data_IF_900803025034
#
_entry.id   IF_900803025034
#
_cell.length_a   1.000
_cell.length_b   1.000
_cell.length_c   1.000
_cell.angle_alpha   90.00
_cell.angle_beta   90.00
_cell.angle_gamma   90.00
#
_symmetry.space_group_name_H-M   'P 1'
#
loop_
_entity.id
_entity.type
_entity.pdbx_description
1 polymer ?
#
# COMPACT_ATOMS: atom_id res chain seq x y z
N UNK A 1 -6.18 -17.74 6.15
CA UNK A 1 -5.31 -16.90 6.51
C UNK A 1 -6.16 -15.95 7.11
N UNK A 2 -5.80 -15.55 8.84
CA UNK A 2 -6.39 -15.15 9.07
C UNK A 2 -6.54 -13.40 9.44
N UNK A 3 -7.61 -12.72 9.39
CA UNK A 3 -7.46 -11.67 9.43
C UNK A 3 -6.48 -10.51 10.15
N UNK A 4 -5.56 -10.18 9.78
CA UNK A 4 -4.22 -9.45 10.41
C UNK A 4 -4.67 -8.10 10.84
N UNK A 5 -5.78 -7.54 10.48
CA UNK A 5 -5.84 -6.13 10.13
C UNK A 5 -7.68 -6.37 10.78
N UNK A 6 -7.99 -5.24 11.51
CA UNK A 6 -9.91 -5.64 11.75
C UNK A 6 -10.23 -3.70 11.52
N UNK A 7 -11.07 -3.97 10.93
CA UNK A 7 -11.60 -2.51 10.68
C UNK A 7 -12.87 -2.58 11.33
N UNK A 8 -13.19 -1.55 12.68
CA UNK A 8 -13.75 -1.16 13.41
C UNK A 8 -14.65 -0.05 13.11
N UNK A 9 -15.75 0.24 12.92
CA UNK A 9 -16.30 1.25 12.92
C UNK A 9 -17.49 1.60 14.05
N UNK A 10 -17.65 1.04 14.68
CA UNK A 10 -18.32 0.92 15.74
C UNK A 10 -18.92 2.50 16.61
N UNK A 11 -17.39 2.79 16.94
CA UNK A 11 -17.61 3.93 17.22
C UNK A 11 -17.78 5.55 16.47
N UNK A 12 -18.46 5.07 15.54
CA UNK A 12 -19.26 6.16 14.03
C UNK A 12 -20.44 5.80 14.20
N UNK A 13 -20.88 4.78 15.24
CA UNK A 13 -22.49 4.00 14.68
C UNK A 13 -23.50 4.93 14.97
N UNK A 14 -23.42 5.89 15.92
CA UNK A 14 -24.55 7.24 16.14
C UNK A 14 -24.04 8.72 15.19
N UNK A 15 -23.82 8.16 14.25
CA UNK A 15 -23.68 9.50 13.22
C UNK A 15 -23.53 8.47 11.50
N UNK A 16 -23.27 7.45 11.53
CA UNK A 16 -23.04 6.39 10.19
C UNK A 16 -24.30 5.19 11.15
N UNK A 17 -25.07 5.36 10.30
CA UNK A 17 -26.09 3.70 10.87
C UNK A 17 -25.73 2.14 9.82
N UNK A 18 -26.02 1.29 10.01
CA UNK A 18 -25.86 0.14 9.44
C UNK A 18 -26.22 0.16 8.01
N UNK A 19 -27.99 0.98 8.12
CA UNK A 19 -28.46 0.68 6.62
C UNK A 19 -27.59 2.10 5.62
N UNK A 20 -27.20 2.76 6.34
CA UNK A 20 -26.30 3.87 4.83
C UNK A 20 -25.00 3.30 4.99
N UNK A 21 -24.07 2.35 5.31
CA UNK A 21 -23.80 1.18 5.11
C UNK A 21 -24.21 0.54 3.78
N UNK A 22 -25.23 -0.56 4.90
CA UNK A 22 -25.81 -1.44 3.35
C UNK A 22 -26.04 -0.98 2.48
N UNK A 23 -26.83 1.02 2.15
CA UNK A 23 -27.07 1.14 1.00
C UNK A 23 -26.16 1.32 -0.23
N UNK A 24 -25.05 1.79 0.34
CA UNK A 24 -23.50 1.98 -0.56
C UNK A 24 -22.91 0.74 -1.22
N UNK A 25 -23.44 -0.58 -0.77
CA UNK A 25 -22.88 -1.85 -1.01
C UNK A 25 -22.59 -1.71 -2.92
N UNK A 26 -23.75 -1.81 -3.50
CA UNK A 26 -24.21 -2.30 -4.56
C UNK A 26 -23.13 -0.98 -5.42
N UNK A 27 -22.91 0.53 -4.91
CA UNK A 27 -21.78 1.23 -5.70
C UNK A 27 -20.28 1.07 -5.35
N UNK A 28 -20.32 0.26 -4.21
CA UNK A 28 -18.57 0.01 -3.91
C UNK A 28 -18.56 -1.22 -4.67
N UNK A 29 -19.37 -2.34 -4.93
CA UNK A 29 -19.16 -3.26 -5.81
C UNK A 29 -18.93 -2.97 -7.18
N UNK A 30 -19.27 -1.83 -7.92
CA UNK A 30 -19.46 -1.82 -9.41
C UNK A 30 -17.94 -0.90 -9.11
N UNK A 31 -17.45 0.07 -8.26
CA UNK A 31 -16.60 0.70 -8.36
C UNK A 31 -15.12 -0.48 -8.11
N UNK A 32 -15.44 -1.56 -7.57
CA UNK A 32 -14.61 -2.72 -7.08
C UNK A 32 -14.37 -3.40 -8.56
N UNK A 33 -15.74 -4.15 -9.11
CA UNK A 33 -15.58 -4.56 -10.22
C UNK A 33 -14.60 -3.37 -11.47
N UNK A 34 -15.04 -2.01 -11.56
CA UNK A 34 -13.86 -1.49 -12.50
C UNK A 34 -12.53 -1.14 -12.01
N UNK A 35 -12.55 -1.28 -10.80
CA UNK A 35 -10.79 -1.38 -10.49
C UNK A 35 -10.22 -2.57 -10.83
N UNK A 36 -10.52 -3.93 -10.48
CA UNK A 36 -10.11 -5.17 -10.79
C UNK A 36 -10.36 -5.39 -12.27
N UNK A 37 -11.50 -5.00 -13.19
CA UNK A 37 -11.69 -5.28 -14.76
C UNK A 37 -10.76 -4.16 -15.29
N UNK A 38 -9.86 -3.22 -14.43
CA UNK A 38 -8.84 -2.33 -15.27
C UNK A 38 -9.96 -1.69 -16.59
N UNK A 39 -11.39 -1.33 -16.11
CA UNK A 39 -11.89 -0.74 -17.22
C UNK A 39 -11.89 0.77 -17.17
N UNK A 40 -11.54 1.50 -15.81
CA UNK A 40 -12.15 2.60 -15.83
C UNK A 40 -11.25 3.87 -16.18
N UNK A 41 -11.31 4.98 -15.95
CA UNK A 41 -10.17 6.22 -16.91
C UNK A 41 -9.12 6.05 -15.30
N UNK A 42 -8.00 5.81 -16.15
CA UNK A 42 -6.50 5.85 -15.57
C UNK A 42 -6.23 4.45 -14.83
N UNK A 43 -6.66 3.49 -16.03
CA UNK A 43 -6.31 1.96 -15.88
C UNK A 43 -4.84 1.81 -16.25
N UNK A 44 -3.97 2.92 -16.60
CA UNK A 44 -2.94 2.64 -17.25
C UNK A 44 -1.77 2.87 -15.70
N UNK A 45 -2.57 3.03 -14.43
CA UNK A 45 -1.64 2.87 -13.28
C UNK A 45 -2.28 2.09 -11.92
N UNK A 46 -2.93 0.90 -12.66
CA UNK A 46 -3.28 0.03 -11.54
C UNK A 46 -1.86 -1.09 -11.44
N UNK A 47 -0.74 -0.97 -11.65
CA UNK A 47 0.27 -2.15 -11.28
C UNK A 47 0.27 -2.52 -9.81
N UNK A 48 -0.46 -1.49 -8.69
CA UNK A 48 -0.44 -1.69 -7.62
C UNK A 48 -0.70 -2.88 -6.71
N UNK A 49 -2.12 -3.13 -7.65
CA UNK A 49 -2.94 -4.50 -7.30
C UNK A 49 -2.26 -5.68 -7.34
N UNK A 50 -1.34 -5.94 -8.41
CA UNK A 50 -0.90 -7.36 -8.86
C UNK A 50 0.70 -7.12 -8.04
N UNK A 51 1.03 -6.03 -7.98
CA UNK A 51 2.55 -5.90 -7.16
C UNK A 51 2.65 -6.77 -6.15
N UNK A 52 2.10 -6.76 -5.13
CA UNK A 52 2.28 -7.72 -4.31
C UNK A 52 2.69 -9.14 -4.59
N UNK A 53 2.17 -9.64 -5.83
CA UNK A 53 2.29 -11.00 -5.83
C UNK A 53 3.15 -11.32 -7.15
N UNK A 54 3.06 -10.41 -8.35
CA UNK A 54 3.19 -10.25 -9.60
C UNK A 54 4.66 -9.29 -9.45
N UNK A 55 5.66 -8.81 -8.34
CA UNK A 55 6.38 -8.21 -8.29
C UNK A 55 8.09 -8.94 -8.93
N UNK A 56 8.74 -8.41 -9.69
CA UNK A 56 9.82 -8.97 -10.73
C UNK A 56 10.85 -9.07 -9.25
N UNK A 57 11.06 -10.71 -8.71
CA UNK A 57 11.87 -11.53 -8.16
C UNK A 57 13.48 -11.14 -7.81
N UNK A 58 13.70 -11.15 -9.31
CA UNK A 58 15.49 -10.82 -9.43
C UNK A 58 15.46 -9.34 -9.13
N UNK A 59 14.98 -8.35 -10.07
CA UNK A 59 15.23 -7.20 -9.19
C UNK A 59 15.04 -6.65 -7.53
N UNK A 60 14.16 -7.33 -6.78
CA UNK A 60 14.10 -7.56 -5.74
C UNK A 60 15.04 -8.17 -4.49
N UNK A 61 15.59 -9.39 -6.07
CA UNK A 61 17.29 -10.13 -5.24
C UNK A 61 18.28 -8.41 -5.09
N UNK A 62 17.92 -8.21 -6.17
CA UNK A 62 19.01 -6.79 -6.54
C UNK A 62 19.02 -5.84 -5.91
N UNK A 63 18.12 -5.03 -5.25
CA UNK A 63 17.24 -4.29 -3.92
C UNK A 63 18.53 -4.92 -2.91
N UNK A 64 18.20 -6.12 -2.30
CA UNK A 64 18.74 -7.06 -1.59
C UNK A 64 20.41 -6.53 -1.14
N UNK A 65 20.77 -7.28 -2.57
CA UNK A 65 22.21 -7.41 -2.56
C UNK A 65 22.66 -5.99 -2.20
N UNK A 66 22.22 -5.03 -3.15
CA UNK A 66 22.80 -3.32 -2.96
C UNK A 66 22.76 -2.64 -1.31
N UNK A 67 21.21 -3.12 -0.48
CA UNK A 67 21.09 -3.03 0.84
C UNK A 67 22.53 -3.18 1.64
N UNK A 68 22.60 -4.57 1.20
CA UNK A 68 24.03 -5.65 2.05
C UNK A 68 24.85 -4.46 1.86
N UNK A 69 25.05 -4.20 0.09
CA UNK A 69 26.57 -3.52 0.36
C UNK A 69 26.47 -1.91 0.93
N UNK A 70 25.69 -1.44 0.47
CA UNK A 70 25.68 -0.15 1.38
C UNK A 70 25.91 0.04 2.95
N UNK A 71 25.28 -1.57 3.81
CA UNK A 71 25.48 -1.30 5.01
C UNK A 71 26.82 -1.69 5.27
N UNK A 72 27.91 -2.21 4.33
CA UNK A 72 28.85 -2.70 4.96
C UNK A 72 30.06 -1.59 4.32
N UNK A 73 29.49 -0.74 3.38
CA UNK A 73 30.83 0.22 2.93
C UNK A 73 30.61 1.76 3.62
N UNK A 74 29.08 1.81 4.13
CA UNK A 74 28.56 3.11 4.39
C UNK A 74 27.94 3.50 5.74
N UNK A 75 27.99 4.45 6.26
CA UNK A 75 27.55 4.63 7.53
C UNK A 75 25.95 5.40 7.48
N UNK A 76 25.63 6.12 6.06
CA UNK A 76 24.51 7.04 6.31
C UNK A 76 24.34 7.04 4.71
N UNK A 77 23.16 6.57 4.60
CA UNK A 77 22.15 6.49 3.28
C UNK A 77 21.53 8.08 2.94
N UNK A 78 22.01 8.76 2.04
CA UNK A 78 21.08 9.98 1.95
C UNK A 78 20.12 9.73 0.57
N UNK A 79 18.75 9.52 0.89
CA UNK A 79 17.69 9.70 -0.04
C UNK A 79 17.35 10.68 -0.14
N UNK A 80 17.22 10.68 -1.66
CA UNK A 80 17.03 12.43 -2.06
C UNK A 80 15.51 12.23 -3.21
N UNK A 81 14.54 12.54 -2.60
CA UNK A 81 13.19 12.35 -3.16
C UNK A 81 12.26 13.23 -2.50
N UNK A 82 10.97 13.97 -3.58
CA UNK A 82 9.74 13.80 -3.07
C UNK A 82 9.10 13.29 -3.14
N UNK A 83 7.51 13.68 -1.95
CA UNK A 83 6.31 13.11 -2.84
C UNK A 83 6.18 11.64 -2.38
N UNK A 84 5.56 10.87 -3.48
CA UNK A 84 5.68 9.70 -3.21
C UNK A 84 6.92 8.81 -2.91
N UNK A 85 8.12 9.60 -3.84
CA UNK A 85 9.34 8.76 -3.68
C UNK A 85 10.17 9.09 -2.22
N UNK A 86 9.39 10.05 -1.25
CA UNK A 86 9.66 10.07 -0.10
C UNK A 86 8.89 9.68 1.62
N UNK A 87 7.81 9.83 0.77
CA UNK A 87 6.62 9.45 2.06
C UNK A 87 6.56 8.16 2.38
N UNK A 88 6.67 6.86 1.63
CA UNK A 88 6.45 5.82 1.67
C UNK A 88 7.77 5.14 2.71
N UNK A 89 8.75 5.30 2.09
CA UNK A 89 10.30 5.21 2.42
C UNK A 89 10.44 5.59 3.95
N UNK A 90 9.93 7.05 4.45
CA UNK A 90 10.33 7.80 5.59
C UNK A 90 9.54 7.05 6.67
N UNK A 91 7.96 7.06 6.35
CA UNK A 91 6.75 6.01 6.82
C UNK A 91 7.20 4.82 7.45
N UNK A 92 8.02 3.97 6.51
CA UNK A 92 8.35 2.72 7.07
C UNK A 92 9.35 2.68 7.79
N UNK A 93 10.40 3.48 7.23
CA UNK A 93 11.82 3.85 8.65
C UNK A 93 11.42 4.11 9.82
N UNK A 94 10.60 5.06 9.99
CA UNK A 94 10.23 5.85 10.86
C UNK A 94 9.18 4.78 12.33
N UNK A 95 8.48 4.15 11.26
CA UNK A 95 7.40 3.06 12.14
C UNK A 95 8.06 1.51 12.13
N UNK A 96 9.11 1.33 12.14
CA UNK A 96 10.08 -0.22 12.12
C UNK A 96 10.93 -0.01 12.93
N UNK A 97 11.63 1.01 12.75
CA UNK A 97 12.65 1.05 13.45
C UNK A 97 12.42 2.07 15.27
N UNK A 98 13.49 2.05 15.62
CA UNK A 98 13.63 2.86 17.26
C UNK A 98 13.63 4.53 16.44
N UNK A 99 12.62 5.43 17.35
CA UNK A 99 12.46 6.76 17.34
C UNK A 99 14.28 7.30 17.66
#
# INVERSE_FOLDING_TARGET
MGNKVTFDYSKAANVVREEEVAAMKKMTETAKEVLVTKTGLGNDFLGWIDLPVDYDKEEFDRIKKAAKKIQEDSEVLLVIGIGGSYLGARAAIDFLNHP
#
